data_IF_952811164167
#
_entry.id   IF_952811164167
#
_cell.length_a   1.000
_cell.length_b   1.000
_cell.length_c   1.000
_cell.angle_alpha   90.00
_cell.angle_beta   90.00
_cell.angle_gamma   90.00
#
_symmetry.space_group_name_H-M   'P 1'
#
loop_
_entity.id
_entity.type
_entity.pdbx_description
1 polymer ?
#
# COMPACT_ATOMS: atom_id res chain seq x y z
N UNK A 1 -8.51 15.96 7.22
CA UNK A 1 -6.95 17.18 7.01
C UNK A 1 -6.96 17.41 8.09
N UNK A 2 -7.70 17.55 9.13
CA UNK A 2 -7.32 18.54 9.89
C UNK A 2 -6.27 17.15 11.55
N UNK A 3 -6.71 15.61 11.48
CA UNK A 3 -6.06 14.87 11.58
C UNK A 3 -4.90 14.74 11.34
N UNK A 4 -4.08 14.81 9.75
CA UNK A 4 -2.75 14.78 9.71
C UNK A 4 -2.14 16.13 10.56
N UNK A 5 -2.46 17.14 10.08
CA UNK A 5 -2.31 18.09 10.56
C UNK A 5 -1.35 18.06 12.43
N UNK A 6 -2.47 17.49 12.87
CA UNK A 6 -2.45 17.14 14.43
C UNK A 6 -1.41 16.31 14.40
N UNK A 7 -1.38 14.99 14.00
CA UNK A 7 -0.46 14.06 13.72
C UNK A 7 0.90 14.49 13.23
N UNK A 8 1.02 15.47 12.71
CA UNK A 8 2.16 16.11 11.50
C UNK A 8 2.60 15.20 10.24
N UNK A 9 1.72 14.79 9.84
CA UNK A 9 1.47 13.83 8.72
C UNK A 9 1.48 15.17 7.74
N UNK A 10 1.80 16.07 7.35
CA UNK A 10 1.76 16.70 6.25
C UNK A 10 3.02 17.24 5.17
N UNK A 11 3.10 16.48 3.80
CA UNK A 11 4.13 16.34 3.45
C UNK A 11 3.90 17.29 2.14
N UNK A 12 4.43 18.16 1.95
CA UNK A 12 4.16 18.34 -0.29
C UNK A 12 4.53 17.12 -1.21
N UNK A 13 3.17 17.54 -2.20
CA UNK A 13 3.75 16.06 -3.07
C UNK A 13 5.06 16.22 -3.96
N UNK A 14 5.51 15.31 -3.48
CA UNK A 14 6.94 15.22 -4.93
C UNK A 14 7.12 15.24 -6.43
N UNK A 15 7.89 15.94 -6.74
CA UNK A 15 8.21 16.60 -8.06
C UNK A 15 9.00 15.41 -8.66
N UNK A 16 10.02 14.29 -8.19
CA UNK A 16 10.52 13.81 -8.78
C UNK A 16 10.67 12.60 -7.97
N UNK A 17 11.45 11.49 -8.25
CA UNK A 17 11.75 10.29 -7.27
C UNK A 17 12.12 10.39 -6.09
N UNK A 18 13.62 11.37 -5.97
CA UNK A 18 14.03 11.88 -4.49
C UNK A 18 13.09 12.03 -3.40
N UNK A 19 12.54 13.37 -3.56
CA UNK A 19 11.55 13.48 -3.15
C UNK A 19 10.49 12.64 -2.28
N UNK A 20 9.91 11.82 -3.37
CA UNK A 20 9.19 10.31 -3.62
C UNK A 20 9.93 9.59 -2.35
N UNK A 21 11.08 8.90 -2.52
CA UNK A 21 11.82 8.23 -1.74
C UNK A 21 11.89 9.22 -0.11
N UNK A 22 12.00 10.06 -0.07
CA UNK A 22 11.64 10.90 1.36
C UNK A 22 10.72 10.29 1.96
N UNK A 23 9.42 11.15 1.14
CA UNK A 23 8.57 10.76 1.80
C UNK A 23 7.75 9.12 2.21
N UNK A 24 7.93 8.85 1.31
CA UNK A 24 7.95 7.36 1.64
C UNK A 24 8.86 6.64 2.49
N UNK A 25 10.33 6.77 2.74
CA UNK A 25 11.12 6.63 4.02
C UNK A 25 10.39 6.77 5.10
N UNK A 26 9.98 8.48 5.00
CA UNK A 26 9.35 8.69 6.57
C UNK A 26 7.79 7.79 6.92
N UNK A 27 7.14 7.74 6.05
CA UNK A 27 6.08 6.45 5.35
C UNK A 27 6.73 5.07 6.51
N UNK A 28 7.57 4.48 6.28
CA UNK A 28 8.52 3.25 6.47
C UNK A 28 8.58 3.08 7.96
N UNK A 29 9.05 4.32 8.64
CA UNK A 29 9.76 4.65 10.00
C UNK A 29 8.80 5.10 10.77
N UNK A 30 8.01 6.36 10.34
CA UNK A 30 6.82 6.10 11.40
C UNK A 30 5.67 4.71 11.55
N UNK A 31 5.60 4.26 10.66
CA UNK A 31 4.90 3.18 10.65
C UNK A 31 5.13 1.73 11.13
N UNK A 32 6.80 1.80 11.34
CA UNK A 32 7.72 0.92 11.67
C UNK A 32 7.52 -0.59 10.33
N UNK A 33 7.05 -0.55 9.05
CA UNK A 33 7.18 -1.46 8.29
C UNK A 33 7.99 -2.58 8.64
N UNK A 34 8.07 -3.55 8.70
CA UNK A 34 9.30 -4.81 9.01
C UNK A 34 9.34 -5.49 7.77
N UNK A 35 8.20 -5.33 6.60
CA UNK A 35 8.06 -6.10 5.50
C UNK A 35 8.97 -5.45 4.14
N UNK A 36 9.61 -5.18 3.57
CA UNK A 36 10.23 -4.97 2.27
C UNK A 36 9.69 -3.92 1.41
N UNK A 37 9.52 -2.72 1.86
CA UNK A 37 8.58 -1.39 1.21
C UNK A 37 9.76 -1.09 0.07
N UNK A 38 8.74 -0.97 -1.27
CA UNK A 38 9.39 -0.52 -2.66
C UNK A 38 8.64 0.48 -3.20
N UNK A 39 9.23 0.95 -3.91
CA UNK A 39 8.52 2.50 -5.23
C UNK A 39 8.03 2.49 -5.79
N UNK A 40 6.79 2.23 -6.34
CA UNK A 40 6.32 2.61 -7.72
C UNK A 40 7.21 4.03 -8.27
N UNK A 41 7.80 3.53 -9.47
CA UNK A 41 8.35 4.27 -10.42
C UNK A 41 7.32 5.82 -10.86
N UNK A 42 7.90 6.86 -11.03
CA UNK A 42 7.54 7.91 -10.84
C UNK A 42 6.07 8.26 -11.46
N UNK A 43 6.16 7.96 -12.64
CA UNK A 43 4.86 7.81 -13.68
C UNK A 43 3.43 6.44 -13.28
N UNK A 44 3.73 6.07 -11.99
CA UNK A 44 2.94 5.43 -11.20
C UNK A 44 2.03 4.18 -12.23
N UNK A 45 2.82 3.36 -12.95
CA UNK A 45 2.57 2.50 -13.10
C UNK A 45 2.04 1.30 -12.99
N UNK A 46 2.61 0.74 -11.43
CA UNK A 46 2.16 -0.46 -10.34
C UNK A 46 0.44 0.34 -10.14
N UNK A 47 0.67 1.43 -9.68
CA UNK A 47 -0.17 1.96 -9.41
C UNK A 47 -1.82 1.76 -10.07
N UNK A 48 -1.28 2.37 -11.62
CA UNK A 48 -2.52 2.40 -12.58
C UNK A 48 -2.95 0.56 -12.88
N UNK A 49 -1.85 0.03 -13.17
CA UNK A 49 -2.56 -1.40 -13.16
C UNK A 49 -2.95 -2.15 -12.24
N UNK A 50 -2.85 -1.68 -10.92
CA UNK A 50 -3.26 -2.75 -9.62
C UNK A 50 -4.33 -1.59 -9.33
N UNK A 51 -5.18 -0.32 -9.54
CA UNK A 51 -5.90 0.43 -8.99
C UNK A 51 -5.64 0.87 -7.82
N UNK A 52 -4.20 1.27 -7.17
CA UNK A 52 -3.74 0.98 -6.19
C UNK A 52 -4.21 2.41 -4.87
N UNK A 53 -4.69 3.32 -5.99
CA UNK A 53 -5.17 4.88 -5.13
C UNK A 53 -6.25 4.33 -4.15
N UNK A 54 -7.10 4.84 -2.98
CA UNK A 54 -6.08 5.41 -2.35
C UNK A 54 -5.43 4.46 -1.30
N UNK A 55 -5.16 3.45 -1.15
CA UNK A 55 -4.82 1.89 -1.11
C UNK A 55 -5.31 0.78 -1.31
N UNK A 56 -4.98 -0.17 -1.42
CA UNK A 56 -5.14 -1.61 -1.59
C UNK A 56 -4.39 -2.98 -0.67
N UNK A 57 -5.27 -3.32 -0.63
CA UNK A 57 -4.59 -4.98 -0.56
C UNK A 57 -4.94 -5.62 -1.60
N UNK A 58 -3.47 -6.50 -2.11
CA UNK A 58 -3.89 -7.90 -3.04
C UNK A 58 -3.07 -8.90 -2.68
N UNK A 59 -4.10 -10.18 -2.89
CA UNK A 59 -3.39 -11.03 -2.74
C UNK A 59 -3.09 -11.72 -4.00
N UNK A 60 -1.39 -12.20 -4.63
CA UNK A 60 -1.71 -12.90 -5.54
C UNK A 60 -0.99 -14.54 -5.35
N UNK A 61 -1.88 -15.71 -6.14
CA UNK A 61 -1.35 -16.55 -5.70
C UNK A 61 -0.25 -17.31 -6.48
N UNK A 62 0.10 -18.12 -5.88
CA UNK A 62 1.43 -19.41 -6.69
C UNK A 62 1.45 -19.74 -8.24
N UNK A 63 0.05 -19.28 -8.99
CA UNK A 63 0.06 -18.96 -10.38
C UNK A 63 0.16 -17.75 -10.67
N UNK A 64 0.34 -16.65 -9.83
CA UNK A 64 0.43 -15.20 -10.45
C UNK A 64 -1.05 -15.27 -10.57
N UNK A 65 -1.96 -14.90 -9.90
CA UNK A 65 -3.25 -15.05 -10.12
C UNK A 65 -3.83 -14.00 -8.81
N UNK A 66 -4.65 -13.12 -9.22
CA UNK A 66 -5.12 -12.41 -8.00
C UNK A 66 -6.30 -12.87 -7.12
N UNK A 67 -5.84 -13.50 -6.11
CA UNK A 67 -6.81 -14.56 -5.41
C UNK A 67 -8.09 -13.35 -4.30
N UNK A 68 -7.34 -12.20 -4.35
CA UNK A 68 -7.74 -11.00 -3.64
C UNK A 68 -7.81 -10.01 -3.40
N UNK A 69 -8.59 -9.02 -4.20
CA UNK A 69 -8.68 -7.27 -3.77
C UNK A 69 -9.68 -6.66 -3.23
N UNK A 70 -9.01 -5.72 -2.40
CA UNK A 70 -9.73 -5.65 -1.42
C UNK A 70 -10.74 -3.87 -2.20
N UNK A 71 -11.30 -3.44 -1.36
CA UNK A 71 -12.20 -2.40 -1.67
C UNK A 71 -11.76 -1.26 -1.06
N UNK A 72 -11.67 0.21 -1.37
CA UNK A 72 -10.64 1.07 -1.68
C UNK A 72 -10.69 1.80 0.07
N UNK A 73 -9.39 1.89 0.20
CA UNK A 73 -9.52 2.74 1.73
C UNK A 73 -9.66 3.80 1.63
N UNK A 74 -9.62 4.44 3.26
CA UNK A 74 -9.37 3.45 3.90
C UNK A 74 -10.23 2.65 4.81
N UNK A 75 -11.37 2.55 4.34
CA UNK A 75 -12.51 1.69 5.01
C UNK A 75 -12.70 0.62 4.27
N UNK A 76 -11.86 0.22 2.93
CA UNK A 76 -11.93 -0.69 2.56
C UNK A 76 -10.73 -1.89 2.68
N UNK A 77 -9.82 -1.05 3.59
CA UNK A 77 -8.54 -2.17 4.07
C UNK A 77 -8.46 -2.18 5.55
N UNK A 78 -9.11 -4.09 5.07
CA UNK A 78 -9.43 -4.79 6.05
C UNK A 78 -8.21 -5.94 5.75
N UNK A 79 -7.51 -5.98 6.80
CA UNK A 79 -5.73 -7.23 7.13
C UNK A 79 -7.34 -8.63 7.19
N UNK A 80 -8.12 -8.30 8.11
CA UNK A 80 -8.66 -9.75 8.31
C UNK A 80 -8.86 -10.80 7.33
N UNK A 81 -9.86 -10.02 6.03
CA UNK A 81 -10.43 -10.32 4.43
C UNK A 81 -9.06 -10.97 4.07
N UNK A 82 -8.11 -10.59 4.04
CA UNK A 82 -6.99 -10.73 3.48
C UNK A 82 -5.94 -12.10 4.42
N UNK A 83 -6.45 -11.91 5.61
CA UNK A 83 -6.05 -13.30 6.08
C UNK A 83 -6.99 -14.48 6.35
N UNK A 84 -8.14 -14.53 5.99
CA UNK A 84 -9.09 -15.52 4.98
C UNK A 84 -8.98 -15.80 3.48
N UNK A 85 -8.53 -14.79 2.92
CA UNK A 85 -7.93 -15.31 1.67
C UNK A 85 -6.71 -15.97 1.50
N UNK A 86 -5.67 -15.92 2.79
CA UNK A 86 -4.77 -16.34 2.48
C UNK A 86 -5.11 -17.79 3.08
N UNK A 87 -5.66 -18.12 3.85
CA UNK A 87 -6.00 -19.71 4.11
C UNK A 87 -6.50 -20.22 3.00
N UNK A 88 -7.06 -19.61 2.20
CA UNK A 88 -7.67 -20.17 0.98
C UNK A 88 -6.66 -20.64 -0.37
N UNK A 89 -5.63 -20.03 -0.11
CA UNK A 89 -3.84 -20.15 -1.43
C UNK A 89 -3.50 -21.23 -0.40
N UNK A 90 -2.32 -20.97 0.71
CA UNK A 90 -1.89 -21.67 1.66
C UNK A 90 -2.05 -23.32 1.52
N UNK A 91 -1.54 -24.34 0.87
CA UNK A 91 -1.76 -25.39 1.43
C UNK A 91 -1.23 -26.21 2.52
N UNK A 92 -1.65 -26.57 3.57
CA UNK A 92 -1.30 -26.98 4.76
C UNK A 92 -0.31 -27.55 5.25
#
# INVERSE_FOLDING_TARGET
>A
MQSNVRDKVVFASPKNEEERAVVAGACVRKLGIKFPAVLDEFGNSTEQAYTGWPDRIYLVDQNGRVAYKSRPGPFGFKSEELSQALARVVPN
#
